data_IF_211072585012
#
_entry.id   IF_211072585012
#
_cell.length_a   1.000
_cell.length_b   1.000
_cell.length_c   1.000
_cell.angle_alpha   90.00
_cell.angle_beta   90.00
_cell.angle_gamma   90.00
#
_symmetry.space_group_name_H-M   'P 1'
#
loop_
_entity.id
_entity.type
_entity.pdbx_description
1 polymer ?
#
# COMPACT_ATOMS: atom_id res chain seq x y z
N UNK A 1 5.68 -2.40 13.18
CA UNK A 1 5.26 -2.42 11.52
C UNK A 1 3.94 -1.62 11.29
N UNK A 2 4.40 -1.01 10.10
CA UNK A 2 2.95 -0.25 9.37
C UNK A 2 2.13 -1.20 8.92
N UNK A 3 0.78 -1.09 9.35
CA UNK A 3 -0.09 -1.83 8.35
C UNK A 3 -0.73 -1.02 7.07
N UNK A 4 -0.61 -1.24 5.97
CA UNK A 4 -1.05 -0.58 5.06
C UNK A 4 -2.70 -1.18 4.55
N UNK A 5 -3.60 -0.81 4.17
CA UNK A 5 -4.90 -1.00 3.61
C UNK A 5 -5.21 -0.30 2.15
N UNK A 6 -5.24 -1.02 1.17
CA UNK A 6 -5.22 -0.99 -0.06
C UNK A 6 -6.66 -1.24 -0.56
N UNK A 7 -7.54 -0.09 -0.87
CA UNK A 7 -8.66 -0.01 -1.24
C UNK A 7 -8.68 -0.06 -2.91
N UNK A 8 -9.62 -0.06 -3.15
CA UNK A 8 -10.25 0.21 -4.72
C UNK A 8 -10.92 1.72 -5.13
N UNK A 9 -11.01 2.27 -5.96
CA UNK A 9 -11.49 3.51 -6.49
C UNK A 9 -12.97 3.48 -5.61
N UNK A 10 -13.64 2.17 -5.40
CA UNK A 10 -14.98 2.33 -4.68
C UNK A 10 -14.64 2.55 -3.27
N UNK A 11 -13.41 2.31 -2.73
CA UNK A 11 -13.29 2.29 -0.99
C UNK A 11 -13.55 0.77 -0.35
N UNK A 12 -13.68 -0.33 -1.46
CA UNK A 12 -13.61 -1.50 -1.37
C UNK A 12 -12.39 -2.15 -1.04
N UNK A 13 -12.21 -2.73 0.11
CA UNK A 13 -10.69 -3.60 0.38
C UNK A 13 -10.37 -4.61 -0.25
N UNK A 14 -9.12 -4.15 -1.18
CA UNK A 14 -8.53 -5.35 -1.78
C UNK A 14 -8.01 -6.07 -1.35
N UNK A 15 -6.62 -5.67 -0.31
CA UNK A 15 -5.90 -6.35 0.26
C UNK A 15 -5.34 -5.46 1.41
N UNK A 16 -4.90 -6.24 2.58
CA UNK A 16 -4.13 -5.42 3.56
C UNK A 16 -2.29 -5.69 3.67
N UNK A 17 -1.53 -4.59 3.52
CA UNK A 17 0.34 -5.45 3.73
C UNK A 17 0.72 -4.59 4.88
N UNK A 18 1.30 -5.56 5.97
CA UNK A 18 2.31 -5.33 6.75
C UNK A 18 3.11 -4.98 5.62
N UNK A 19 3.79 -3.77 6.03
CA UNK A 19 5.25 -3.44 5.25
C UNK A 19 6.49 -3.34 6.52
N UNK A 20 7.65 -3.80 6.22
CA UNK A 20 8.45 -4.13 6.93
C UNK A 20 9.80 -3.56 6.10
N UNK A 21 9.62 -2.37 7.05
CA UNK A 21 10.40 -1.52 6.75
C UNK A 21 11.98 -1.50 7.68
N UNK A 22 12.79 -2.22 6.73
CA UNK A 22 14.83 -2.01 7.50
C UNK A 22 14.93 -0.67 7.59
N UNK A 23 14.84 0.37 8.64
CA UNK A 23 15.13 1.72 8.89
C UNK A 23 16.51 1.92 9.35
N UNK A 24 17.41 1.30 8.54
CA UNK A 24 18.67 1.56 8.50
C UNK A 24 19.14 3.27 8.63
N UNK A 25 18.61 3.80 9.73
CA UNK A 25 19.03 5.32 9.88
C UNK A 25 17.89 6.45 8.90
N UNK A 26 16.90 5.66 8.03
CA UNK A 26 16.09 6.57 7.75
C UNK A 26 14.26 7.10 8.07
N UNK A 27 13.69 8.09 8.25
CA UNK A 27 12.43 8.53 8.61
C UNK A 27 11.93 7.37 7.51
N UNK A 28 11.00 6.92 7.71
CA UNK A 28 9.81 6.10 6.78
C UNK A 28 8.85 6.96 6.95
N UNK A 29 8.37 8.23 5.40
CA UNK A 29 7.27 8.59 5.45
C UNK A 29 6.06 7.64 4.74
N UNK A 30 4.64 8.07 5.02
CA UNK A 30 3.19 7.63 4.64
C UNK A 30 3.15 7.42 3.47
N UNK A 31 4.02 8.66 2.83
CA UNK A 31 4.30 8.35 1.00
C UNK A 31 4.95 6.56 0.83
N UNK A 32 5.95 6.24 1.12
CA UNK A 32 7.10 5.48 0.94
C UNK A 32 5.92 3.83 1.24
N UNK A 33 5.38 4.17 2.86
CA UNK A 33 4.15 2.92 3.07
C UNK A 33 3.26 2.56 1.52
N UNK A 34 2.46 3.89 1.08
CA UNK A 34 1.79 3.58 0.11
C UNK A 34 2.13 3.28 -1.60
N UNK A 35 3.02 4.04 -1.63
CA UNK A 35 3.94 3.53 -2.59
C UNK A 35 4.50 2.05 -2.46
N UNK A 36 5.10 1.71 -1.45
CA UNK A 36 5.30 0.06 -1.20
C UNK A 36 3.91 -0.54 -1.71
N UNK A 37 2.62 -0.55 -0.85
CA UNK A 37 1.94 -1.23 -1.13
C UNK A 37 1.16 -1.34 -2.20
N UNK A 38 1.22 -0.11 -2.51
CA UNK A 38 0.91 -0.06 -4.15
C UNK A 38 1.57 -0.81 -5.43
N UNK A 39 3.40 -0.98 -5.59
CA UNK A 39 3.82 -1.85 -5.90
C UNK A 39 3.62 -3.24 -5.77
N UNK A 40 3.24 -3.60 -4.59
CA UNK A 40 3.09 -4.84 -4.35
C UNK A 40 1.64 -5.46 -4.66
N UNK A 41 0.18 -4.81 -4.70
CA UNK A 41 -0.78 -5.37 -5.20
C UNK A 41 -0.46 -5.37 -6.78
N UNK A 42 0.42 -4.90 -7.55
CA UNK A 42 0.59 -4.79 -9.21
C UNK A 42 1.06 -6.24 -9.00
N UNK A 43 2.52 -6.12 -7.87
CA UNK A 43 3.07 -7.80 -8.27
C UNK A 43 2.32 -8.67 -8.11
N UNK A 44 1.42 -8.64 -7.17
CA UNK A 44 0.54 -10.14 -6.54
C UNK A 44 -0.57 -10.35 -7.67
N UNK A 45 -0.55 -9.14 -8.72
CA UNK A 45 -1.44 -9.34 -9.86
C UNK A 45 -3.09 -9.14 -9.83
N UNK A 46 -2.78 -8.70 -8.01
CA UNK A 46 -4.44 -8.21 -7.72
C UNK A 46 -5.16 -6.61 -8.40
N UNK A 47 -4.48 -5.77 -8.94
CA UNK A 47 -4.53 -4.72 -9.77
C UNK A 47 -3.72 -4.75 -10.88
N UNK A 48 -4.05 -4.04 -11.97
CA UNK A 48 -3.42 -3.14 -12.96
C UNK A 48 -2.47 -2.01 -12.95
N UNK A 49 -1.14 -1.58 -13.21
CA UNK A 49 -0.75 -0.53 -13.41
C UNK A 49 -1.67 0.75 -13.56
N UNK A 50 -3.03 0.44 -14.83
CA UNK A 50 -3.68 1.48 -14.87
C UNK A 50 -4.80 1.85 -13.55
N UNK A 51 -5.42 0.88 -13.05
CA UNK A 51 -5.96 0.73 -11.50
C UNK A 51 -5.12 0.86 -10.28
N UNK A 52 -3.94 0.85 -10.46
CA UNK A 52 -3.38 1.11 -8.94
C UNK A 52 -3.31 2.89 -9.02
N UNK A 53 -3.30 2.98 -10.16
CA UNK A 53 -3.53 4.87 -9.90
C UNK A 53 -5.07 5.64 -9.41
N UNK A 54 -5.43 4.75 -9.36
CA UNK A 54 -7.03 5.20 -8.33
C UNK A 54 -7.42 4.24 -7.42
N UNK A 55 -6.35 3.72 -6.32
CA UNK A 55 -6.21 2.93 -5.24
C UNK A 55 -6.35 4.02 -3.92
N UNK A 56 -7.03 3.94 -3.36
CA UNK A 56 -6.65 4.39 -1.90
C UNK A 56 -6.32 3.64 -0.65
N UNK A 57 -5.63 4.68 -0.10
CA UNK A 57 -4.94 3.91 1.19
C UNK A 57 -5.36 4.66 2.60
N UNK A 58 -5.21 3.25 3.10
CA UNK A 58 -5.47 3.57 4.99
C UNK A 58 -5.04 2.72 5.74
N UNK A 59 -4.28 3.62 6.78
CA UNK A 59 -3.75 2.69 8.35
C UNK A 59 -4.72 2.82 9.58
N UNK A 60 -5.30 1.37 9.30
CA UNK A 60 -5.79 1.27 10.62
C UNK A 60 -5.10 1.55 11.90
N UNK A 61 -6.78 1.94 12.75
CA UNK A 61 -6.21 2.94 13.88
C UNK A 61 -5.78 1.60 15.19
#
# INVERSE_FOLDING_TARGET
>A
MPIVEVKDADGTLIQTYEIHADLSGGYLTLEDLFDWAKQNAIEDALVTPEQAKTLTFSIPR
#
